data_IF_523914784103
#
_entry.id   IF_523914784103
#
_cell.length_a   1.000
_cell.length_b   1.000
_cell.length_c   1.000
_cell.angle_alpha   90.00
_cell.angle_beta   90.00
_cell.angle_gamma   90.00
#
_symmetry.space_group_name_H-M   'P 1'
#
loop_
_entity.id
_entity.type
_entity.pdbx_description
1 polymer ?
#
# COMPACT_ATOMS: atom_id res chain seq x y z
N UNK A 1 87.59 -4.54 23.50
CA UNK A 1 86.04 -4.50 23.47
C UNK A 1 85.33 -5.80 23.40
N UNK A 2 84.46 -5.64 24.19
CA UNK A 2 83.54 -6.32 24.60
C UNK A 2 82.43 -6.06 23.70
N UNK A 3 81.68 -7.72 23.05
CA UNK A 3 80.12 -7.35 21.88
C UNK A 3 79.46 -8.13 23.12
N UNK A 4 78.61 -7.06 22.87
CA UNK A 4 77.34 -7.72 23.76
C UNK A 4 76.10 -8.31 22.82
N UNK A 5 75.92 -9.88 23.17
CA UNK A 5 74.98 -10.36 22.41
C UNK A 5 73.77 -10.01 22.77
N UNK A 6 72.46 -9.50 22.47
CA UNK A 6 71.49 -9.61 22.71
C UNK A 6 70.52 -10.54 22.52
N UNK A 7 70.04 -11.18 23.02
CA UNK A 7 69.09 -12.50 22.48
C UNK A 7 67.37 -12.24 22.87
N UNK A 8 66.53 -11.51 21.68
CA UNK A 8 65.11 -11.15 21.89
C UNK A 8 64.40 -12.89 21.63
N UNK A 9 63.30 -12.73 22.93
CA UNK A 9 62.40 -13.36 23.10
C UNK A 9 61.66 -13.82 21.74
N UNK A 10 61.78 -14.93 21.43
CA UNK A 10 60.54 -15.45 20.15
C UNK A 10 59.09 -15.57 20.87
N UNK A 11 57.92 -14.45 20.44
CA UNK A 11 56.97 -15.22 20.90
C UNK A 11 56.12 -15.76 19.92
N UNK A 12 55.86 -16.81 20.01
CA UNK A 12 54.60 -18.19 19.38
C UNK A 12 53.24 -17.49 20.09
N UNK A 13 53.09 -16.88 18.67
CA UNK A 13 51.48 -17.01 19.09
C UNK A 13 50.63 -17.97 18.60
N UNK A 14 50.07 -18.85 19.73
CA UNK A 14 49.08 -19.33 19.23
C UNK A 14 48.30 -19.21 18.34
N UNK A 15 48.03 -19.47 17.20
CA UNK A 15 46.45 -19.11 16.66
C UNK A 15 45.85 -20.94 17.16
N UNK A 16 44.91 -20.23 17.73
CA UNK A 16 43.43 -21.64 17.95
C UNK A 16 42.42 -21.24 16.90
N UNK A 17 42.41 -22.42 16.03
CA UNK A 17 41.63 -22.47 14.91
C UNK A 17 40.45 -23.54 15.26
N UNK A 18 39.09 -22.41 15.71
CA UNK A 18 38.38 -23.29 16.31
C UNK A 18 37.34 -22.26 16.73
N UNK A 19 37.39 -20.75 16.02
CA UNK A 19 35.77 -20.40 15.82
C UNK A 19 35.49 -20.53 14.26
N UNK A 20 34.57 -21.34 14.08
CA UNK A 20 33.86 -21.61 12.88
C UNK A 20 32.46 -20.29 13.11
N UNK A 21 32.98 -19.07 12.66
CA UNK A 21 31.44 -18.12 12.48
C UNK A 21 30.51 -19.37 11.97
N UNK A 22 29.61 -19.85 12.54
CA UNK A 22 28.23 -20.34 11.91
C UNK A 22 27.43 -18.94 10.89
N UNK A 23 27.79 -19.88 9.36
CA UNK A 23 27.01 -18.54 8.84
C UNK A 23 25.35 -18.12 9.52
N UNK A 24 25.63 -16.76 9.55
CA UNK A 24 23.79 -16.18 9.83
C UNK A 24 23.36 -16.89 8.65
N UNK A 25 22.39 -17.61 9.13
CA UNK A 25 20.78 -18.06 8.45
C UNK A 25 20.20 -16.89 8.07
N UNK A 26 20.17 -15.92 7.21
CA UNK A 26 19.64 -15.05 6.53
C UNK A 26 18.09 -16.00 6.96
N UNK A 27 17.26 -15.39 7.58
CA UNK A 27 15.76 -15.29 7.70
C UNK A 27 15.46 -15.08 6.85
N UNK A 28 15.15 -15.68 5.88
CA UNK A 28 13.58 -15.61 4.72
C UNK A 28 12.81 -15.05 5.24
N UNK A 29 12.26 -14.08 5.63
CA UNK A 29 10.94 -13.17 5.80
C UNK A 29 10.00 -14.09 4.71
N UNK A 30 9.25 -15.50 4.76
CA UNK A 30 8.09 -15.36 3.57
C UNK A 30 6.84 -14.77 3.69
N UNK A 31 6.59 -14.50 2.64
CA UNK A 31 5.34 -13.95 2.37
C UNK A 31 4.48 -14.44 3.30
N UNK A 32 3.62 -13.60 4.20
CA UNK A 32 2.11 -14.25 4.04
C UNK A 32 1.07 -13.73 3.53
N UNK A 33 0.06 -15.05 3.50
CA UNK A 33 -1.03 -15.04 2.78
C UNK A 33 -2.41 -15.45 3.35
N UNK A 34 -2.31 -14.59 5.18
CA UNK A 34 -3.56 -14.69 5.74
C UNK A 34 -2.73 -12.86 6.50
N UNK A 35 -3.95 -12.28 6.53
CA UNK A 35 -3.68 -10.99 6.64
C UNK A 35 -5.12 -10.03 6.94
N UNK A 36 -5.16 -9.56 7.55
CA UNK A 36 -6.00 -8.30 7.91
C UNK A 36 -4.96 -6.92 7.82
N UNK A 37 -5.94 -5.88 7.19
CA UNK A 37 -5.77 -4.62 6.98
C UNK A 37 -6.41 -3.98 7.35
N UNK A 38 -6.44 -2.65 8.18
CA UNK A 38 -7.69 -1.50 7.88
C UNK A 38 -7.06 0.17 8.53
N UNK A 39 -7.71 1.11 7.99
CA UNK A 39 -7.33 2.21 7.75
C UNK A 39 -8.08 3.07 7.40
N UNK A 40 -7.27 4.56 7.42
CA UNK A 40 -8.29 5.89 6.92
C UNK A 40 -7.96 6.26 5.32
N UNK A 41 -8.88 7.04 4.83
CA UNK A 41 -8.94 7.53 3.64
C UNK A 41 -8.37 8.88 3.93
N UNK A 42 -7.86 9.25 3.24
CA UNK A 42 -7.72 10.70 3.30
C UNK A 42 -6.71 11.01 1.97
N UNK A 43 -7.69 11.84 1.28
CA UNK A 43 -7.17 12.07 -0.47
C UNK A 43 -8.14 13.58 -0.84
N UNK A 44 -7.32 14.40 -1.51
CA UNK A 44 -7.25 15.38 -2.57
C UNK A 44 -7.60 15.17 -3.57
N UNK A 45 -8.57 15.31 -4.23
CA UNK A 45 -9.06 15.23 -5.81
C UNK A 45 -9.38 16.69 -6.71
N UNK A 46 -8.53 17.03 -8.07
CA UNK A 46 -8.69 18.24 -8.15
C UNK A 46 -9.88 17.94 -9.71
N UNK A 47 -10.53 18.84 -9.64
CA UNK A 47 -11.62 19.07 -10.44
C UNK A 47 -11.21 19.27 -11.95
N UNK A 48 -10.19 18.53 -12.36
CA UNK A 48 -9.55 18.68 -13.36
C UNK A 48 -9.62 17.81 -14.70
N UNK A 49 -9.19 17.43 -15.27
CA UNK A 49 -8.89 16.73 -16.47
C UNK A 49 -7.62 16.33 -16.09
N UNK A 50 -7.10 14.87 -16.30
CA UNK A 50 -5.35 14.68 -16.63
C UNK A 50 -4.44 15.19 -17.82
N UNK A 51 -5.23 16.07 -18.99
CA UNK A 51 -4.52 16.49 -19.79
C UNK A 51 -4.35 17.78 -20.21
N UNK A 52 -4.93 18.45 -18.89
CA UNK A 52 -4.76 19.84 -19.11
C UNK A 52 -3.12 20.12 -18.48
N UNK A 53 -2.49 21.27 -19.49
CA UNK A 53 -1.34 21.31 -19.77
C UNK A 53 -0.82 22.69 -18.76
N UNK A 54 -1.89 23.56 -18.35
CA UNK A 54 -1.26 24.51 -17.82
C UNK A 54 -3.04 25.15 -16.95
N UNK A 55 -2.23 24.96 -15.66
CA UNK A 55 -3.80 25.34 -14.66
C UNK A 55 -3.80 26.21 -13.42
N UNK A 56 -4.67 27.32 -13.29
CA UNK A 56 -4.62 28.23 -12.24
C UNK A 56 -4.98 27.24 -11.44
N UNK A 57 -4.44 26.75 -10.45
CA UNK A 57 -4.57 26.07 -9.19
C UNK A 57 -5.72 26.70 -8.25
N UNK A 58 -5.50 28.02 -8.41
CA UNK A 58 -6.59 28.73 -7.55
C UNK A 58 -7.82 28.55 -7.53
N UNK A 59 -8.36 28.34 -9.01
CA UNK A 59 -9.54 28.20 -9.51
C UNK A 59 -10.23 26.95 -9.64
N UNK A 60 -9.20 25.75 -9.85
CA UNK A 60 -9.53 24.78 -10.06
C UNK A 60 -10.27 24.05 -8.64
N UNK A 61 -11.77 23.75 -8.64
CA UNK A 61 -12.87 22.64 -7.98
C UNK A 61 -10.89 21.81 -7.08
N UNK A 62 -11.69 21.69 -5.80
CA UNK A 62 -11.02 20.73 -4.84
C UNK A 62 -11.78 19.68 -3.89
N UNK A 63 -11.90 19.13 -4.07
CA UNK A 63 -12.75 17.98 -3.34
C UNK A 63 -12.27 16.95 -2.40
N UNK A 64 -12.57 16.66 -1.10
CA UNK A 64 -12.02 16.56 -0.18
C UNK A 64 -12.62 15.00 0.70
N UNK A 65 -11.78 13.84 -0.02
CA UNK A 65 -12.25 12.29 0.60
C UNK A 65 -11.78 12.26 1.73
N UNK A 66 -12.93 11.62 2.62
CA UNK A 66 -12.00 11.27 4.20
C UNK A 66 -13.40 9.96 4.41
N UNK A 67 -12.55 8.85 5.08
CA UNK A 67 -13.51 7.62 5.48
C UNK A 67 -12.19 6.75 6.17
N UNK A 68 -13.25 5.86 5.73
CA UNK A 68 -12.33 4.07 6.26
C UNK A 68 -12.25 3.00 5.24
N UNK A 69 -11.85 2.01 5.27
CA UNK A 69 -11.05 1.18 4.32
C UNK A 69 -10.74 -0.09 5.18
N UNK A 70 -10.84 -1.28 4.71
CA UNK A 70 -10.46 -2.28 5.03
C UNK A 70 -10.22 -3.80 4.20
N UNK A 71 -9.37 -4.68 4.43
CA UNK A 71 -9.11 -5.58 3.30
C UNK A 71 -8.98 -7.25 4.70
N UNK A 72 -9.20 -7.93 4.20
CA UNK A 72 -9.05 -9.53 4.53
C UNK A 72 -9.05 -10.55 3.44
N UNK A 73 -7.84 -10.96 3.79
CA UNK A 73 -6.85 -11.95 2.77
C UNK A 73 -6.85 -13.53 3.62
N UNK A 74 -7.48 -14.51 3.40
CA UNK A 74 -7.11 -15.46 3.76
C UNK A 74 -6.66 -17.03 3.11
N UNK A 75 -5.67 -17.59 3.54
CA UNK A 75 -5.28 -18.34 2.76
C UNK A 75 -4.55 -18.08 1.22
N UNK A 76 -4.83 -16.77 0.93
CA UNK A 76 -4.21 -16.26 -0.45
C UNK A 76 -5.33 -15.70 -1.57
N UNK A 77 -6.71 -16.23 -0.40
CA UNK A 77 -7.63 -15.30 -1.72
C UNK A 77 -8.45 -14.17 -0.69
N UNK A 78 -8.70 -13.23 -1.45
CA UNK A 78 -9.43 -12.21 -0.77
C UNK A 78 -10.98 -12.40 -0.09
N UNK A 79 -10.99 -12.20 1.01
CA UNK A 79 -12.24 -12.99 1.83
C UNK A 79 -13.18 -11.54 1.48
N UNK A 80 -12.58 -10.59 2.14
CA UNK A 80 -13.48 -9.04 1.99
C UNK A 80 -12.27 -8.15 1.65
N UNK A 81 -12.88 -6.51 0.92
CA UNK A 81 -12.04 -5.37 0.93
C UNK A 81 -13.62 -4.25 0.80
N UNK A 82 -13.61 -3.76 1.17
CA UNK A 82 -14.26 -2.66 1.56
C UNK A 82 -13.89 -1.14 1.44
N UNK A 83 -14.04 -0.35 1.29
CA UNK A 83 -13.63 1.57 1.53
C UNK A 83 -15.44 2.11 1.17
N UNK A 84 -15.70 3.33 2.42
CA UNK A 84 -16.55 3.90 2.76
C UNK A 84 -16.13 5.38 2.83
N UNK A 85 -15.64 6.28 2.27
CA UNK A 85 -15.75 7.56 2.17
C UNK A 85 -16.70 9.10 1.97
N UNK A 86 -16.69 9.73 2.22
CA UNK A 86 -17.62 11.13 2.37
C UNK A 86 -16.68 11.74 1.36
N UNK A 87 -16.88 12.47 0.06
CA UNK A 87 -16.48 13.39 -0.68
C UNK A 87 -17.23 14.49 -0.68
N UNK A 88 -16.33 15.56 -0.90
CA UNK A 88 -17.15 16.98 -0.61
C UNK A 88 -16.48 18.00 -1.29
N UNK A 89 -16.92 19.09 -1.51
CA UNK A 89 -15.99 20.39 -2.45
C UNK A 89 -15.38 21.15 -1.15
N UNK A 90 -14.49 21.70 -0.75
CA UNK A 90 -13.51 22.45 0.40
C UNK A 90 -14.63 23.33 0.26
N UNK A 91 -15.67 23.98 0.10
CA UNK A 91 -16.86 24.69 0.43
C UNK A 91 -17.98 24.40 1.07
N UNK A 92 -17.66 22.64 1.29
CA UNK A 92 -19.10 22.11 1.85
C UNK A 92 -20.36 22.22 0.69
N UNK A 93 -20.28 22.62 -0.04
CA UNK A 93 -21.79 22.30 -1.16
C UNK A 93 -21.30 20.53 -1.63
N UNK A 94 -22.42 20.45 -2.16
CA UNK A 94 -23.01 19.15 -2.88
C UNK A 94 -22.03 18.10 -2.34
N UNK A 95 -22.07 17.70 -1.16
CA UNK A 95 -21.15 16.41 -0.16
C UNK A 95 -22.58 15.12 -0.26
N UNK A 96 -21.27 14.10 -0.81
CA UNK A 96 -22.22 12.66 -1.15
C UNK A 96 -21.21 11.94 -0.20
N UNK A 97 -21.52 11.00 -0.33
CA UNK A 97 -20.68 9.15 0.21
C UNK A 97 -20.38 8.11 -0.74
N UNK A 98 -19.01 7.41 -1.11
CA UNK A 98 -18.75 6.58 -1.53
C UNK A 98 -18.93 5.17 -1.15
N UNK A 99 -19.10 3.67 -1.03
CA UNK A 99 -18.99 3.05 -1.12
C UNK A 99 -17.81 2.20 -2.18
N UNK A 100 -17.29 1.80 -2.05
CA UNK A 100 -16.62 0.19 -2.32
C UNK A 100 -16.89 -1.03 -2.12
N UNK A 101 -17.32 -2.32 -2.79
CA UNK A 101 -17.25 -3.30 -2.64
C UNK A 101 -17.19 -4.17 -3.36
N UNK A 102 -17.42 -5.61 -3.19
CA UNK A 102 -17.37 -6.58 -3.67
C UNK A 102 -16.36 -6.74 -4.89
N UNK A 103 -15.19 -6.38 -4.34
CA UNK A 103 -13.51 -6.44 -5.09
C UNK A 103 -13.58 -7.55 -5.67
N UNK A 104 -13.33 -7.91 -7.28
CA UNK A 104 -13.06 -9.22 -7.61
C UNK A 104 -11.58 -9.34 -8.14
N UNK A 105 -10.75 -10.14 -7.75
CA UNK A 105 -9.41 -9.79 -7.93
C UNK A 105 -8.87 -10.27 -9.23
N UNK A 106 -8.29 -10.02 -10.28
CA UNK A 106 -8.37 -10.65 -11.93
C UNK A 106 -7.24 -11.78 -11.70
N UNK A 107 -6.78 -12.33 -10.41
CA UNK A 107 -5.47 -13.18 -10.75
C UNK A 107 -6.34 -14.85 -9.82
N UNK A 108 -5.67 -15.82 -10.38
CA UNK A 108 -6.21 -17.09 -9.74
C UNK A 108 -4.33 -17.02 -8.86
N UNK A 109 -3.51 -16.47 -8.78
CA UNK A 109 -2.41 -16.42 -8.10
C UNK A 109 -2.51 -16.17 -6.67
N UNK A 110 -2.23 -17.24 -5.42
CA UNK A 110 -2.72 -16.44 -4.10
C UNK A 110 -2.01 -14.83 -3.92
N UNK A 111 -2.82 -14.76 -3.40
CA UNK A 111 -2.21 -13.24 -2.60
C UNK A 111 -1.74 -13.66 -1.14
N UNK A 112 -0.38 -12.62 -1.85
CA UNK A 112 0.81 -12.79 -0.57
C UNK A 112 0.79 -11.42 -0.40
N UNK A 113 1.19 -11.04 0.96
CA UNK A 113 1.89 -9.63 1.22
C UNK A 113 3.32 -10.04 1.70
N UNK A 114 3.88 -9.08 0.68
CA UNK A 114 5.79 -8.83 0.77
C UNK A 114 5.65 -8.81 2.09
N UNK A 115 7.65 -8.98 2.35
CA UNK A 115 8.11 -8.73 3.52
C UNK A 115 8.06 -7.96 3.98
N UNK A 116 8.31 -6.65 2.93
CA UNK A 116 8.58 -5.20 3.32
C UNK A 116 7.26 -4.81 3.70
N UNK A 117 5.84 -5.37 3.40
CA UNK A 117 4.13 -5.25 3.85
C UNK A 117 3.72 -4.52 2.29
N UNK A 118 4.36 -4.81 1.35
CA UNK A 118 3.77 -4.18 0.34
C UNK A 118 2.96 -5.34 -0.70
N UNK A 119 1.94 -4.62 -1.38
CA UNK A 119 0.84 -5.66 -2.13
C UNK A 119 0.24 -4.65 -3.20
N UNK A 120 -0.27 -5.37 -3.97
CA UNK A 120 -0.79 -4.54 -5.39
C UNK A 120 -1.92 -5.80 -5.71
N UNK A 121 -3.21 -5.72 -5.94
CA UNK A 121 -4.35 -6.09 -6.23
C UNK A 121 -5.40 -5.63 -7.72
N UNK A 122 -5.21 -6.23 -8.68
CA UNK A 122 -5.80 -5.41 -9.71
C UNK A 122 -7.58 -6.19 -9.89
N UNK A 123 -8.50 -5.96 -10.11
CA UNK A 123 -9.38 -6.40 -9.83
C UNK A 123 -10.97 -5.73 -10.57
N UNK A 124 -12.01 -6.04 -10.47
CA UNK A 124 -13.01 -4.96 -10.43
C UNK A 124 -14.12 -4.97 -9.29
N UNK A 125 -14.37 -3.75 -9.34
CA UNK A 125 -15.36 -3.40 -7.65
C UNK A 125 -16.81 -2.56 -8.13
N UNK A 126 -17.44 -2.70 -7.21
CA UNK A 126 -19.02 -2.27 -7.00
C UNK A 126 -18.83 -0.68 -6.44
N UNK A 127 -19.00 0.00 -7.20
CA UNK A 127 -19.31 1.70 -6.65
C UNK A 127 -20.55 1.91 -6.04
N UNK A 128 -20.68 2.47 -4.64
CA UNK A 128 -21.61 2.57 -4.58
C UNK A 128 -22.01 4.70 -4.25
N UNK A 129 -22.85 5.18 -4.62
CA UNK A 129 -23.14 6.59 -4.02
C UNK A 129 -24.72 7.45 -2.88
N UNK A 130 -24.28 7.68 -2.27
CA UNK A 130 -25.45 7.70 -1.09
C UNK A 130 -26.65 6.59 -1.14
N UNK A 131 -25.94 5.78 -0.60
CA UNK A 131 -26.21 4.24 -0.38
C UNK A 131 -27.06 3.50 -1.42
N UNK A 132 -27.01 4.38 -2.63
CA UNK A 132 -26.78 3.34 -3.91
C UNK A 132 -26.30 3.01 -4.86
N UNK A 133 -26.32 1.66 -5.75
CA UNK A 133 -25.21 1.39 -6.33
C UNK A 133 -25.43 2.31 -7.87
N UNK A 134 -23.99 2.69 -8.04
CA UNK A 134 -23.37 3.54 -8.95
C UNK A 134 -23.07 2.96 -10.44
N UNK A 135 -22.27 2.34 -10.21
CA UNK A 135 -21.03 1.44 -11.23
C UNK A 135 -21.27 0.13 -10.76
N UNK A 136 -21.27 -0.37 -11.93
CA UNK A 136 -20.98 -2.02 -11.22
C UNK A 136 -19.91 -2.10 -12.14
N UNK A 137 -18.59 -3.19 -12.28
CA UNK A 137 -17.68 -3.83 -12.29
C UNK A 137 -16.53 -3.01 -12.82
N UNK A 138 -16.69 -1.71 -11.78
CA UNK A 138 -14.84 -1.22 -12.25
C UNK A 138 -13.89 -1.42 -12.26
N UNK A 139 -12.95 -1.27 -12.68
CA UNK A 139 -11.38 -1.78 -13.09
C UNK A 139 -10.91 -0.79 -12.17
N UNK A 140 -10.44 -1.48 -11.03
CA UNK A 140 -9.70 -1.15 -9.92
C UNK A 140 -8.27 -2.09 -10.07
N UNK A 141 -7.33 -0.56 -8.82
CA UNK A 141 -6.26 -1.17 -8.45
C UNK A 141 -6.18 -0.80 -6.94
N UNK A 142 -5.70 -1.87 -6.17
CA UNK A 142 -5.44 -1.51 -4.83
C UNK A 142 -4.03 -1.95 -4.48
N UNK A 143 -3.54 -0.35 -4.10
CA UNK A 143 -2.17 -1.22 -3.53
C UNK A 143 -1.56 -0.63 -2.14
N UNK A 144 -0.89 -1.09 -1.38
CA UNK A 144 -0.49 -0.99 -0.22
C UNK A 144 0.83 -0.91 -0.14
N UNK A 145 1.61 0.07 -0.10
CA UNK A 145 3.12 0.64 0.42
C UNK A 145 3.79 0.24 1.60
N UNK A 146 4.70 -0.58 2.06
CA UNK A 146 5.48 -0.89 3.39
C UNK A 146 4.26 -0.74 4.17
N UNK A 147 3.05 -1.42 3.98
CA UNK A 147 2.45 -1.40 4.99
C UNK A 147 1.93 -0.18 6.17
N UNK A 148 2.17 0.85 5.04
CA UNK A 148 1.97 2.62 5.86
C UNK A 148 0.82 3.43 5.32
N UNK A 149 0.56 3.37 3.56
CA UNK A 149 -0.40 3.86 2.67
C UNK A 149 -1.10 2.87 1.81
N UNK A 150 -2.31 3.20 1.50
CA UNK A 150 -2.93 2.87 0.67
C UNK A 150 -2.92 3.41 -0.47
N UNK A 151 -3.05 3.33 -2.08
CA UNK A 151 -3.59 3.82 -2.87
C UNK A 151 -4.87 3.05 -3.69
N UNK A 152 -6.07 3.53 -3.87
CA UNK A 152 -6.91 2.61 -4.92
C UNK A 152 -7.26 4.08 -6.29
N UNK A 153 -7.36 3.16 -7.21
CA UNK A 153 -7.19 3.71 -8.78
C UNK A 153 -8.82 2.93 -8.99
N UNK A 154 -9.29 3.49 -9.46
CA UNK A 154 -10.55 3.42 -10.54
C UNK A 154 -10.65 4.29 -11.74
N UNK A 155 -10.70 3.03 -13.11
CA UNK A 155 -10.82 3.54 -14.26
C UNK A 155 -11.68 4.69 -14.35
N UNK A 156 -11.08 5.80 -15.07
CA UNK A 156 -11.92 6.95 -15.32
C UNK A 156 -12.92 6.87 -16.21
N UNK A 157 -13.41 5.68 -17.22
CA UNK A 157 -14.16 5.26 -18.17
C UNK A 157 -15.21 4.82 -17.30
N UNK A 158 -15.31 4.06 -16.28
CA UNK A 158 -15.74 3.04 -15.99
C UNK A 158 -16.84 3.98 -15.09
N UNK A 159 -16.25 5.05 -14.28
CA UNK A 159 -16.77 5.69 -13.41
C UNK A 159 -16.98 7.17 -14.32
N UNK A 160 -17.04 7.44 -15.01
CA UNK A 160 -17.88 8.63 -16.21
C UNK A 160 -17.20 9.78 -15.31
N UNK A 161 -15.84 9.55 -15.33
CA UNK A 161 -14.54 10.81 -15.19
C UNK A 161 -15.19 11.25 -13.51
N UNK A 162 -15.79 10.18 -12.81
CA UNK A 162 -16.26 10.94 -11.62
C UNK A 162 -15.38 11.19 -10.43
N UNK A 163 -13.84 10.65 -10.48
CA UNK A 163 -12.93 11.16 -9.56
C UNK A 163 -11.98 11.49 -10.84
N UNK A 164 -11.87 11.69 -11.48
CA UNK A 164 -11.37 12.32 -12.00
C UNK A 164 -9.71 11.72 -13.08
N UNK A 165 -9.63 10.65 -12.79
CA UNK A 165 -8.37 9.15 -13.11
C UNK A 165 -7.61 9.26 -12.05
N UNK A 166 -7.64 10.41 -11.02
CA UNK A 166 -7.07 10.55 -9.90
C UNK A 166 -6.87 9.55 -8.59
N UNK A 167 -5.96 8.87 -8.48
CA UNK A 167 -5.94 7.96 -7.40
C UNK A 167 -6.25 8.46 -6.31
N UNK A 168 -6.98 7.75 -5.11
CA UNK A 168 -7.95 7.71 -4.22
C UNK A 168 -6.41 7.32 -2.77
N UNK A 169 -6.10 8.42 -2.04
CA UNK A 169 -5.02 7.86 -0.99
C UNK A 169 -5.63 7.25 0.44
N UNK A 170 -4.63 7.08 1.09
CA UNK A 170 -4.96 6.59 2.91
C UNK A 170 -4.09 6.11 3.42
N UNK A 171 -3.78 5.63 4.46
CA UNK A 171 -3.40 5.64 5.45
C UNK A 171 -3.52 4.17 6.17
N UNK A 172 -2.38 3.37 6.25
CA UNK A 172 -2.66 1.86 6.78
C UNK A 172 -2.72 2.25 8.65
N UNK A 173 -3.85 1.81 9.21
CA UNK A 173 -3.80 2.27 10.61
C UNK A 173 -3.73 0.74 11.57
N UNK A 174 -4.15 -0.51 11.07
CA UNK A 174 -3.96 -1.66 11.73
C UNK A 174 -3.29 -2.70 10.85
N UNK A 175 -2.13 -3.66 10.84
CA UNK A 175 -1.87 -4.84 10.01
C UNK A 175 -2.01 -6.52 11.31
N UNK A 176 -2.59 -7.03 10.77
CA UNK A 176 -2.57 -8.15 11.62
C UNK A 176 -2.19 -9.32 10.97
N UNK A 177 -0.95 -9.92 10.99
CA UNK A 177 -0.74 -11.04 9.95
C UNK A 177 -0.77 -12.52 11.34
#
# INVERSE_FOLDING_TARGET
MVSLLLLAPSYMASFNPGTLLSPAVAQTTSATNTFEMNGQIGSLILGMPPDIKTVDMTTVPKFILSGDWSMNVNQGNLADFSATFYTGPVNGAENHTHQLSNFRVNTNTPIQLSPDKSLSLSGVVDVGTNGNKAWDNVNATVDVSKGRSIAISLADEDTQSHFMGQEIYGIVQGLKV
#
